data_IF_417935661275
#
_entry.id   IF_417935661275
#
_cell.length_a   1.000
_cell.length_b   1.000
_cell.length_c   1.000
_cell.angle_alpha   90.00
_cell.angle_beta   90.00
_cell.angle_gamma   90.00
#
_symmetry.space_group_name_H-M   'P 1'
#
loop_
_entity.id
_entity.type
_entity.pdbx_description
1 polymer ?
#
# COMPACT_ATOMS: atom_id res chain seq x y z
N UNK A 1 -22.61 6.66 2.07
CA UNK A 1 -21.92 7.15 1.17
C UNK A 1 -21.91 8.34 0.17
N UNK A 2 -23.12 7.69 -0.64
CA UNK A 2 -23.95 8.47 -1.89
C UNK A 2 -24.12 9.94 -1.47
N UNK A 3 -25.28 10.01 -0.13
CA UNK A 3 -25.51 11.67 0.48
C UNK A 3 -24.21 12.40 0.62
N UNK A 4 -23.70 12.12 1.35
CA UNK A 4 -22.24 12.51 1.96
C UNK A 4 -21.59 12.91 0.77
N UNK A 5 -20.99 11.81 0.01
CA UNK A 5 -20.35 12.42 -1.20
C UNK A 5 -21.00 13.76 -2.17
N UNK A 6 -22.48 13.60 -2.36
CA UNK A 6 -23.01 14.75 -3.19
C UNK A 6 -22.82 16.16 -2.18
N UNK A 7 -23.18 15.43 -0.69
CA UNK A 7 -22.62 16.96 0.01
C UNK A 7 -21.64 17.20 -0.17
N UNK A 8 -20.51 17.34 0.41
CA UNK A 8 -19.50 17.49 -0.28
C UNK A 8 -18.71 17.91 -1.27
N UNK A 9 -19.43 17.02 -2.00
CA UNK A 9 -19.31 17.84 -4.08
C UNK A 9 -19.74 19.22 -4.07
N UNK A 10 -21.07 19.55 -3.30
CA UNK A 10 -22.29 20.56 -3.86
C UNK A 10 -21.16 22.46 -2.81
N UNK A 11 -20.69 21.59 -1.80
CA UNK A 11 -20.21 22.62 -0.76
C UNK A 11 -18.76 22.91 -1.65
N UNK A 12 -18.13 21.90 -2.14
CA UNK A 12 -16.86 22.28 -2.89
C UNK A 12 -16.62 21.37 -3.89
N UNK A 13 -16.59 21.84 -5.03
CA UNK A 13 -16.46 20.69 -6.55
C UNK A 13 -15.09 20.28 -6.72
N UNK A 14 -14.18 21.17 -6.28
CA UNK A 14 -12.66 21.51 -6.09
C UNK A 14 -11.79 19.90 -5.60
N UNK A 15 -12.24 19.65 -4.97
CA UNK A 15 -11.91 18.33 -3.70
C UNK A 15 -12.45 17.22 -4.70
N UNK A 16 -11.26 16.22 -3.98
CA UNK A 16 -11.49 14.37 -4.73
C UNK A 16 -12.50 14.52 -3.27
N UNK A 17 -12.95 13.37 -3.56
CA UNK A 17 -14.34 12.74 -2.30
C UNK A 17 -13.75 10.89 -2.32
N UNK A 18 -12.74 10.94 -1.52
CA UNK A 18 -12.64 9.22 -1.19
C UNK A 18 -14.08 8.67 -0.43
N UNK A 19 -14.37 7.35 -1.10
CA UNK A 19 -15.33 6.27 -0.80
C UNK A 19 -14.85 5.25 -0.05
N UNK A 20 -14.85 5.31 1.35
CA UNK A 20 -14.53 3.78 1.68
C UNK A 20 -15.38 3.26 1.72
N UNK A 21 -14.75 2.14 2.31
CA UNK A 21 -15.13 0.42 2.14
C UNK A 21 -16.06 0.28 3.18
N UNK A 22 -16.68 -0.86 3.82
CA UNK A 22 -17.24 -1.07 5.30
C UNK A 22 -16.26 -2.20 5.82
N UNK A 23 -16.82 -2.31 7.16
CA UNK A 23 -15.99 -3.07 7.89
C UNK A 23 -14.36 -2.60 7.73
N UNK A 24 -14.39 -1.18 8.39
CA UNK A 24 -12.77 -0.36 8.61
C UNK A 24 -12.24 -0.80 7.26
N UNK A 25 -13.00 -0.61 6.35
CA UNK A 25 -12.77 -0.04 4.89
C UNK A 25 -12.08 -1.13 4.42
N UNK A 26 -12.24 -2.12 4.63
CA UNK A 26 -11.63 -3.56 3.66
C UNK A 26 -12.61 -4.16 2.59
N UNK A 27 -14.05 -3.48 3.00
CA UNK A 27 -15.08 -4.15 2.10
C UNK A 27 -15.62 -3.44 1.19
N UNK A 28 -14.73 -3.56 -0.53
CA UNK A 28 -15.61 -2.83 -1.73
C UNK A 28 -16.51 -3.67 -2.14
N UNK A 29 -16.44 -5.32 -2.36
CA UNK A 29 -16.92 -6.18 -3.39
C UNK A 29 -18.67 -5.60 -3.24
N UNK A 30 -18.99 -5.19 -2.31
CA UNK A 30 -20.85 -4.75 -2.54
C UNK A 30 -21.09 -3.65 -3.84
N UNK A 31 -19.68 -3.00 -4.43
CA UNK A 31 -20.24 -2.40 -5.26
C UNK A 31 -20.72 -3.15 -7.15
N UNK A 32 -19.47 -3.92 -6.39
CA UNK A 32 -20.18 -4.81 -7.94
C UNK A 32 -21.68 -5.47 -8.23
N UNK A 33 -22.40 -5.12 -7.13
CA UNK A 33 -23.66 -5.67 -6.96
C UNK A 33 -24.73 -4.08 -7.10
N UNK A 34 -24.03 -3.11 -6.30
CA UNK A 34 -24.78 -2.07 -6.09
C UNK A 34 -23.97 -1.02 -6.06
N UNK A 35 -23.48 -0.22 -7.60
CA UNK A 35 -22.79 1.03 -7.11
C UNK A 35 -23.26 1.58 -6.25
N UNK A 36 -22.42 3.14 -6.54
CA UNK A 36 -23.29 4.45 -5.87
C UNK A 36 -24.16 5.23 -6.28
N UNK A 37 -24.05 4.72 -7.80
CA UNK A 37 -24.62 5.94 -8.82
C UNK A 37 -25.14 7.47 -8.51
N UNK A 38 -23.84 8.06 -8.22
CA UNK A 38 -24.00 9.31 -7.98
C UNK A 38 -22.62 9.74 -8.86
N UNK A 39 -23.29 11.20 -9.33
CA UNK A 39 -22.39 12.30 -10.36
C UNK A 39 -22.00 13.45 -9.97
N UNK A 40 -20.74 13.08 -9.64
CA UNK A 40 -19.67 14.52 -8.68
C UNK A 40 -18.71 14.64 -9.59
N UNK A 41 -18.96 14.35 -11.37
CA UNK A 41 -17.64 14.59 -12.44
C UNK A 41 -16.46 13.15 -11.99
N UNK A 42 -15.21 14.21 -12.27
CA UNK A 42 -14.24 13.27 -12.28
C UNK A 42 -13.49 13.55 -11.25
N UNK A 43 -14.50 13.64 -9.74
CA UNK A 43 -13.96 13.32 -8.20
C UNK A 43 -14.16 13.03 -7.02
N UNK A 44 -14.45 11.23 -7.73
CA UNK A 44 -14.58 10.02 -7.03
C UNK A 44 -13.34 9.29 -7.17
N UNK A 45 -12.76 8.93 -6.25
CA UNK A 45 -11.63 8.28 -5.55
C UNK A 45 -12.41 7.27 -4.60
N UNK A 46 -11.69 5.68 -4.96
CA UNK A 46 -12.26 5.10 -3.44
C UNK A 46 -11.25 4.60 -3.21
N UNK A 47 -11.36 4.27 -1.84
CA UNK A 47 -10.07 3.83 -0.82
C UNK A 47 -10.38 2.46 -0.15
N UNK A 48 -9.12 1.68 0.31
CA UNK A 48 -9.56 0.86 1.32
C UNK A 48 -8.35 0.99 2.17
N UNK A 49 -8.53 -0.28 2.98
CA UNK A 49 -7.18 -0.58 3.92
C UNK A 49 -6.82 -2.02 4.12
N UNK A 50 -5.86 -2.84 3.84
CA UNK A 50 -5.15 -3.59 4.17
C UNK A 50 -4.25 -4.23 5.54
N UNK A 51 -3.92 -5.51 6.05
CA UNK A 51 -3.35 -5.61 6.89
C UNK A 51 -3.10 -7.15 6.27
N UNK A 52 -2.60 -7.90 7.09
CA UNK A 52 -1.73 -9.41 6.99
C UNK A 52 -3.16 -10.36 7.83
N UNK A 53 -3.89 -9.60 8.50
CA UNK A 53 -4.58 -10.02 8.80
C UNK A 53 -6.56 -10.37 8.27
N UNK A 54 -6.58 -9.01 7.59
CA UNK A 54 -7.75 -8.84 6.61
C UNK A 54 -8.02 -9.84 5.59
N UNK A 55 -7.10 -10.89 5.12
CA UNK A 55 -7.89 -12.27 4.74
C UNK A 55 -8.35 -11.96 3.35
N UNK A 56 -7.62 -11.25 2.60
CA UNK A 56 -8.18 -10.87 1.24
C UNK A 56 -7.62 -12.37 0.33
N UNK A 57 -8.65 -12.78 -0.07
CA UNK A 57 -8.40 -13.96 -1.21
C UNK A 57 -8.10 -15.13 -0.19
N UNK A 58 -7.90 -14.93 1.21
CA UNK A 58 -7.26 -16.07 1.90
C UNK A 58 -8.25 -16.31 3.37
N UNK A 59 -7.51 -16.82 4.44
CA UNK A 59 -8.63 -17.36 5.57
C UNK A 59 -8.24 -15.69 6.47
N UNK A 60 -9.41 -15.27 6.92
CA UNK A 60 -8.67 -13.96 8.52
C UNK A 60 -8.15 -14.61 9.58
N UNK A 61 -6.32 -15.14 9.40
CA UNK A 61 -5.71 -16.01 9.78
C UNK A 61 -3.88 -14.91 9.40
N UNK A 62 -3.75 -14.20 10.68
CA UNK A 62 -2.04 -13.49 9.85
C UNK A 62 -1.25 -15.07 9.99
N UNK A 63 -1.35 -16.37 10.04
CA UNK A 63 -0.79 -17.38 10.57
C UNK A 63 -0.76 -18.23 9.17
N UNK A 64 -1.28 -17.35 7.99
CA UNK A 64 -1.38 -18.18 7.06
C UNK A 64 0.08 -17.50 6.25
N UNK A 65 0.48 -16.83 6.24
CA UNK A 65 1.68 -16.46 5.73
C UNK A 65 3.19 -16.75 6.00
N UNK A 66 2.92 -17.98 7.23
CA UNK A 66 3.97 -18.50 7.47
C UNK A 66 3.69 -20.03 7.46
N UNK A 67 2.15 -20.39 7.44
CA UNK A 67 1.71 -21.66 7.36
C UNK A 67 1.48 -22.45 6.08
N UNK A 68 2.06 -21.39 4.97
CA UNK A 68 1.45 -21.73 3.30
C UNK A 68 2.72 -21.67 2.78
N UNK A 69 2.59 -21.63 1.62
CA UNK A 69 4.53 -21.38 0.78
C UNK A 69 3.83 -19.72 0.18
N UNK A 70 5.00 -18.68 0.55
CA UNK A 70 4.75 -17.33 -0.39
C UNK A 70 4.04 -17.75 -1.31
N UNK A 71 4.61 -18.10 -2.25
CA UNK A 71 3.87 -17.51 -3.60
C UNK A 71 2.78 -18.24 -4.07
N UNK A 72 2.29 -19.08 -3.17
CA UNK A 72 0.61 -19.55 -2.98
C UNK A 72 0.03 -18.53 -2.84
N UNK A 73 0.64 -18.01 -1.67
CA UNK A 73 -0.61 -17.30 -0.92
C UNK A 73 -0.81 -15.74 -1.29
N UNK A 74 0.54 -15.32 -1.86
CA UNK A 74 0.39 -13.99 -2.60
C UNK A 74 -0.31 -14.07 -3.66
N UNK A 75 -0.30 -15.24 -4.55
CA UNK A 75 -0.92 -15.50 -5.91
C UNK A 75 -2.74 -15.40 -5.56
N UNK A 76 -2.69 -15.93 -4.20
CA UNK A 76 -4.22 -15.96 -3.50
C UNK A 76 -4.79 -14.47 -3.73
N UNK A 77 -3.80 -14.17 -2.60
CA UNK A 77 -4.04 -12.37 -2.23
C UNK A 77 -3.95 -11.38 -3.01
N UNK A 78 -3.73 -11.41 -3.87
CA UNK A 78 -3.47 -10.83 -5.41
C UNK A 78 -5.09 -10.89 -6.28
N UNK A 79 -5.14 -11.98 -6.66
CA UNK A 79 -6.40 -12.82 -6.97
C UNK A 79 -7.85 -12.11 -6.03
N UNK A 80 -7.79 -12.28 -4.55
CA UNK A 80 -8.71 -11.67 -3.51
C UNK A 80 -8.28 -10.29 -3.78
N UNK A 81 -7.68 -9.21 -4.10
CA UNK A 81 -7.64 -7.83 -4.24
C UNK A 81 -8.06 -7.71 -5.55
N UNK A 82 -7.38 -8.19 -6.40
CA UNK A 82 -8.57 -7.86 -7.41
C UNK A 82 -10.02 -7.74 -7.41
N UNK A 83 -10.25 -9.11 -6.53
CA UNK A 83 -11.82 -9.29 -6.77
C UNK A 83 -12.74 -8.56 -5.40
N UNK A 84 -12.19 -8.10 -4.22
CA UNK A 84 -12.52 -7.21 -3.14
C UNK A 84 -12.19 -5.78 -3.53
N UNK A 85 -11.15 -5.10 -4.43
CA UNK A 85 -11.19 -3.67 -4.45
C UNK A 85 -10.67 -3.25 -6.26
N UNK A 86 -9.47 -4.10 -6.15
CA UNK A 86 -9.01 -3.68 -7.91
C UNK A 86 -9.72 -3.71 -8.95
N UNK A 87 -11.08 -4.39 -8.99
CA UNK A 87 -11.94 -4.11 -9.91
C UNK A 87 -12.63 -2.94 -10.19
N UNK A 88 -12.64 -1.94 -9.30
CA UNK A 88 -12.81 -0.48 -9.33
C UNK A 88 -12.04 0.07 -10.10
N UNK A 89 -10.45 -0.09 -10.53
CA UNK A 89 -9.91 0.44 -11.50
C UNK A 89 -10.26 0.16 -12.78
N UNK A 90 -11.02 -0.61 -13.10
CA UNK A 90 -10.79 -1.39 -14.84
C UNK A 90 -11.98 -1.20 -14.99
N UNK A 91 -12.41 -1.32 -16.70
CA UNK A 91 -13.61 -1.56 -17.90
C UNK A 91 -13.96 -0.16 -17.48
N UNK A 92 -15.17 0.22 -17.99
CA UNK A 92 -15.53 1.54 -18.80
C UNK A 92 -15.76 2.36 -17.62
N UNK A 93 -16.44 2.20 -16.46
CA UNK A 93 -16.37 3.12 -15.39
C UNK A 93 -15.23 2.87 -14.04
N UNK A 94 -14.17 2.39 -14.35
CA UNK A 94 -12.59 2.79 -13.92
C UNK A 94 -12.82 3.75 -13.20
N UNK A 95 -12.31 4.07 -11.54
CA UNK A 95 -11.79 4.95 -10.92
C UNK A 95 -11.24 4.94 -9.98
N UNK A 96 -10.22 5.59 -9.94
CA UNK A 96 -9.17 5.88 -8.67
C UNK A 96 -9.08 5.13 -7.57
N UNK A 97 -8.13 4.28 -6.95
CA UNK A 97 -8.62 3.32 -6.08
C UNK A 97 -6.86 4.10 -5.09
N UNK A 98 -6.91 4.31 -4.06
CA UNK A 98 -5.97 4.58 -3.44
C UNK A 98 -6.38 3.33 -1.73
N UNK A 99 -4.99 2.94 -1.46
CA UNK A 99 -4.72 1.73 -0.27
C UNK A 99 -4.18 2.91 0.87
N UNK A 100 -5.31 3.88 1.46
CA UNK A 100 -5.13 4.71 2.50
C UNK A 100 -4.41 3.85 3.87
N UNK A 101 -4.70 3.06 3.92
CA UNK A 101 -3.97 2.57 5.16
C UNK A 101 -3.43 0.81 4.93
N UNK A 102 -2.27 0.43 5.14
CA UNK A 102 -2.02 -0.47 5.30
C UNK A 102 -0.73 -0.85 6.45
N UNK A 103 -0.44 -1.84 7.13
CA UNK A 103 1.05 -1.55 7.74
C UNK A 103 1.63 -3.00 8.19
N UNK A 104 2.55 -2.88 8.94
CA UNK A 104 3.37 -4.17 9.41
C UNK A 104 3.88 -4.04 11.08
N UNK A 105 4.25 -4.55 11.69
CA UNK A 105 4.95 -4.35 12.59
C UNK A 105 6.62 -3.74 12.23
N UNK A 106 6.55 -2.84 12.60
CA UNK A 106 8.23 -1.76 12.32
C UNK A 106 9.37 -2.06 13.57
N UNK A 107 8.91 -3.12 14.64
CA UNK A 107 9.86 -3.28 15.10
C UNK A 107 10.67 -4.15 14.21
N UNK A 108 9.99 -5.02 13.48
CA UNK A 108 11.53 -5.92 12.98
C UNK A 108 11.11 -7.66 13.22
N UNK A 109 10.18 -7.84 14.33
CA UNK A 109 9.67 -9.42 14.49
C UNK A 109 9.08 -10.11 13.74
N UNK A 110 7.99 -9.39 12.96
CA UNK A 110 6.74 -9.84 12.65
C UNK A 110 6.91 -10.67 11.04
N UNK A 111 7.63 -12.05 11.24
CA UNK A 111 7.12 -12.60 9.84
C UNK A 111 6.14 -12.93 8.73
N UNK A 112 5.17 -12.28 9.51
CA UNK A 112 4.24 -12.39 9.15
C UNK A 112 3.36 -11.26 8.34
N UNK A 113 3.64 -9.91 9.21
CA UNK A 113 3.48 -8.68 8.32
C UNK A 113 4.82 -8.78 6.94
N UNK A 114 6.24 -9.19 7.46
CA UNK A 114 6.73 -8.95 6.63
C UNK A 114 6.58 -9.65 5.26
N UNK A 115 5.73 -10.82 5.33
CA UNK A 115 5.60 -11.23 3.89
C UNK A 115 4.46 -10.94 3.60
N UNK A 116 3.78 -10.51 4.08
CA UNK A 116 2.56 -9.81 3.95
C UNK A 116 2.64 -8.55 2.89
N UNK A 117 3.56 -7.96 3.22
CA UNK A 117 3.62 -6.52 3.04
C UNK A 117 4.90 -6.61 1.43
N UNK A 118 5.50 -7.67 1.30
CA UNK A 118 6.19 -8.28 0.46
C UNK A 118 5.53 -8.35 -0.37
N UNK A 119 4.25 -9.08 -0.55
CA UNK A 119 3.04 -9.25 -1.35
C UNK A 119 2.56 -8.08 -2.12
N UNK A 120 1.72 -7.59 -0.82
CA UNK A 120 1.01 -6.42 -1.24
C UNK A 120 1.84 -4.72 -2.07
N UNK A 121 3.16 -4.84 -1.80
CA UNK A 121 4.14 -3.90 -2.86
C UNK A 121 4.44 -4.15 -3.77
N UNK A 122 4.47 -5.54 -3.91
CA UNK A 122 4.74 -5.96 -5.78
C UNK A 122 3.01 -6.10 -6.26
N UNK A 123 1.73 -6.08 -5.78
CA UNK A 123 0.76 -5.62 -6.44
C UNK A 123 0.78 -3.80 -6.54
N UNK A 124 0.90 -3.38 -5.67
CA UNK A 124 0.98 -1.72 -5.68
C UNK A 124 1.82 -1.50 -6.32
N UNK A 125 3.45 -1.70 -6.78
CA UNK A 125 4.35 -1.50 -7.47
C UNK A 125 3.89 -1.87 -9.27
N UNK A 126 3.08 -3.00 -9.20
CA UNK A 126 2.86 -4.07 -10.30
C UNK A 126 1.71 -2.71 -11.11
N UNK A 127 0.69 -2.60 -10.38
CA UNK A 127 -0.05 -2.05 -10.61
C UNK A 127 -0.55 0.11 -11.06
N UNK A 128 0.75 0.40 -10.23
CA UNK A 128 1.28 1.71 -9.98
C UNK A 128 -0.08 2.40 -9.29
N UNK A 129 -0.16 2.27 -8.05
CA UNK A 129 -1.25 2.31 -7.23
C UNK A 129 -0.85 3.39 -5.82
N UNK A 130 -1.56 4.58 -5.58
CA UNK A 130 -1.03 5.56 -4.66
C UNK A 130 -1.88 4.76 -3.65
N UNK A 131 -1.07 5.18 -2.39
CA UNK A 131 -0.85 4.76 -0.76
C UNK A 131 -0.60 5.08 0.28
N UNK A 132 -1.28 4.93 1.50
CA UNK A 132 -1.06 5.78 2.81
C UNK A 132 -0.11 4.56 3.89
N UNK A 133 0.81 4.61 4.39
CA UNK A 133 1.08 3.70 5.36
C UNK A 133 1.10 4.02 6.82
N UNK A 134 0.02 3.59 7.48
CA UNK A 134 -0.35 2.87 8.74
C UNK A 134 1.02 2.74 9.72
N UNK A 135 1.56 3.81 10.08
CA UNK A 135 1.36 5.41 10.80
C UNK A 135 2.38 6.04 10.73
N UNK A 136 2.49 7.08 10.56
CA UNK A 136 3.71 8.38 10.54
C UNK A 136 4.33 8.40 12.07
N UNK A 137 3.31 8.50 13.08
CA UNK A 137 4.27 8.39 14.36
C UNK A 137 4.20 7.61 14.81
N UNK A 138 5.06 7.59 16.09
CA UNK A 138 6.13 6.79 16.83
C UNK A 138 5.58 6.23 18.06
N UNK A 139 3.91 6.86 18.83
CA UNK A 139 3.50 6.53 20.09
C UNK A 139 2.42 7.89 20.18
N UNK A 140 1.59 7.55 21.19
CA UNK A 140 0.35 7.86 21.32
C UNK A 140 0.57 9.00 22.82
N UNK A 141 0.38 9.97 23.06
CA UNK A 141 -0.07 10.92 24.28
C UNK A 141 -1.02 9.81 24.96
N UNK A 142 -2.28 9.83 24.67
CA UNK A 142 -2.91 8.31 25.47
C UNK A 142 -3.76 7.86 24.37
N UNK A 143 -3.70 6.40 24.77
CA UNK A 143 -4.66 5.24 23.79
C UNK A 143 -5.03 3.92 24.72
N UNK A 144 -6.28 3.96 24.88
CA UNK A 144 -6.78 2.97 25.88
C UNK A 144 -6.96 3.09 27.20
N UNK A 145 -6.93 4.31 27.53
CA UNK A 145 -6.16 4.53 29.02
C UNK A 145 -5.16 4.86 29.65
N UNK A 146 -3.92 4.01 28.46
CA UNK A 146 -2.67 4.09 28.94
C UNK A 146 -2.24 5.67 28.27
N UNK A 147 -0.70 5.98 29.54
CA UNK A 147 -0.08 7.55 28.71
C UNK A 147 1.31 6.87 28.03
N UNK A 148 1.47 7.65 27.14
CA UNK A 148 2.79 6.98 26.30
C UNK A 148 2.54 5.96 25.77
N UNK A 149 1.97 5.48 24.99
CA UNK A 149 1.55 4.40 24.59
C UNK A 149 2.67 3.99 23.15
N UNK A 150 3.52 2.97 22.88
CA UNK A 150 4.52 2.82 21.99
C UNK A 150 3.54 2.44 20.70
N UNK A 151 4.06 2.99 19.39
CA UNK A 151 2.87 2.82 18.39
C UNK A 151 4.09 1.79 17.37
N UNK A 152 3.81 0.38 17.05
CA UNK A 152 4.95 -0.65 17.21
C UNK A 152 4.87 -0.31 15.49
N UNK A 153 3.40 0.01 14.96
CA UNK A 153 3.43 0.07 13.47
C UNK A 153 3.84 1.63 12.75
N UNK A 154 4.23 2.06 13.73
CA UNK A 154 4.91 3.54 13.46
C UNK A 154 6.16 3.61 12.46
N UNK A 155 6.02 4.35 11.48
CA UNK A 155 7.58 5.01 10.65
C UNK A 155 8.69 5.46 12.05
N UNK A 156 8.38 6.48 12.48
CA UNK A 156 9.34 6.44 13.54
C UNK A 156 9.20 5.86 14.82
N UNK A 157 10.25 6.03 15.88
CA UNK A 157 9.67 5.31 17.25
C UNK A 157 9.85 6.00 18.30
N UNK A 158 9.21 5.57 19.43
CA UNK A 158 8.46 6.47 20.73
C UNK A 158 9.41 7.90 21.02
N UNK A 159 10.43 8.14 20.56
CA UNK A 159 11.23 9.26 20.60
C UNK A 159 10.96 10.57 19.82
N UNK A 160 10.80 10.11 18.67
CA UNK A 160 10.56 10.82 17.73
C UNK A 160 11.79 11.38 16.96
N UNK A 161 12.64 10.55 16.67
CA UNK A 161 13.81 11.17 16.69
C UNK A 161 14.87 10.01 15.71
N UNK A 162 14.28 9.04 15.66
CA UNK A 162 14.42 8.26 14.20
C UNK A 162 13.45 7.22 13.76
N UNK A 163 13.70 6.44 12.70
CA UNK A 163 12.91 5.50 12.02
C UNK A 163 12.88 4.50 12.84
N UNK A 164 12.05 4.06 13.31
CA UNK A 164 11.90 2.94 13.81
C UNK A 164 12.36 1.44 13.03
N UNK A 165 11.89 0.81 12.10
CA UNK A 165 12.74 0.22 11.09
C UNK A 165 13.57 0.70 9.84
N UNK A 166 15.09 0.37 10.96
CA UNK A 166 16.45 1.48 10.07
C UNK A 166 16.08 1.42 8.15
N UNK A 167 15.90 0.05 7.66
CA UNK A 167 16.15 -0.57 6.30
C UNK A 167 14.56 0.44 5.43
N UNK A 168 13.73 1.17 6.32
CA UNK A 168 12.16 1.60 6.02
C UNK A 168 12.74 1.87 4.41
N UNK A 169 13.93 3.17 4.22
CA UNK A 169 13.68 3.81 2.97
C UNK A 169 14.07 2.71 1.55
N UNK A 170 15.32 1.82 1.85
CA UNK A 170 15.12 0.63 1.15
C UNK A 170 14.15 0.05 1.23
N UNK A 171 13.41 -0.66 1.60
CA UNK A 171 11.93 -1.00 2.17
C UNK A 171 10.83 -0.51 0.98
N UNK A 172 10.63 0.89 0.69
CA UNK A 172 10.01 1.57 0.43
C UNK A 172 10.13 2.07 -1.21
N UNK A 173 11.74 2.25 -1.45
CA UNK A 173 12.10 2.88 -2.33
C UNK A 173 11.40 2.67 -3.76
N UNK A 174 11.35 1.03 -4.50
CA UNK A 174 10.34 1.33 -5.30
C UNK A 174 9.10 1.70 -5.49
N UNK A 175 8.22 1.67 -4.14
CA UNK A 175 7.07 2.44 -4.55
C UNK A 175 6.55 4.01 -4.57
N UNK A 176 7.87 4.25 -3.88
CA UNK A 176 8.03 5.98 -3.96
C UNK A 176 8.39 6.07 -5.48
N UNK A 177 9.59 5.45 -6.25
CA UNK A 177 9.86 5.63 -7.56
C UNK A 177 9.06 5.49 -8.31
N UNK A 178 7.44 4.67 -8.16
CA UNK A 178 6.41 4.33 -8.89
C UNK A 178 5.73 5.76 -8.91
N UNK A 179 5.51 6.36 -7.53
CA UNK A 179 4.58 7.46 -7.34
C UNK A 179 4.78 8.83 -8.65
N UNK A 180 4.79 8.59 -9.32
CA UNK A 180 5.58 9.37 -11.36
C UNK A 180 4.14 10.47 -11.22
N UNK A 181 4.09 11.46 -11.53
CA UNK A 181 3.43 12.58 -12.24
C UNK A 181 3.21 11.85 -13.96
N UNK A 182 1.92 12.00 -13.65
CA UNK A 182 1.41 11.85 -15.42
C UNK A 182 1.67 12.19 -16.83
N UNK A 183 2.35 13.90 -16.08
CA UNK A 183 3.38 14.16 -17.04
C UNK A 183 5.09 13.89 -17.14
N UNK A 184 5.66 12.81 -16.22
CA UNK A 184 6.75 12.69 -16.63
C UNK A 184 7.65 12.65 -17.46
N UNK A 185 8.71 13.07 -17.79
CA UNK A 185 9.37 12.39 -18.98
C UNK A 185 10.47 11.82 -19.03
N UNK A 186 10.58 10.99 -17.45
CA UNK A 186 11.74 10.40 -17.55
C UNK A 186 11.15 9.16 -18.43
N UNK A 187 12.44 8.28 -18.49
CA UNK A 187 12.49 7.25 -19.43
C UNK A 187 11.71 5.85 -18.84
N UNK A 188 11.47 4.87 -19.70
CA UNK A 188 11.82 3.85 -19.75
C UNK A 188 12.26 3.25 -18.46
N UNK A 189 12.23 1.90 -17.95
CA UNK A 189 13.33 1.44 -17.19
C UNK A 189 13.09 -0.12 -16.74
N UNK A 190 13.52 -0.97 -16.72
CA UNK A 190 13.40 -2.44 -16.75
C UNK A 190 14.19 -2.26 -15.33
N UNK A 191 13.15 -2.90 -14.44
CA UNK A 191 13.81 -2.80 -12.70
C UNK A 191 13.57 -4.37 -12.28
N UNK A 192 14.71 -4.89 -12.15
CA UNK A 192 15.19 -6.53 -11.22
C UNK A 192 14.49 -5.98 -9.62
N UNK A 193 13.51 -6.27 -9.27
CA UNK A 193 13.42 -5.88 -7.79
C UNK A 193 13.01 -7.31 -7.13
N UNK A 194 13.93 -6.77 -5.90
CA UNK A 194 13.52 -8.02 -5.03
C UNK A 194 12.85 -7.33 -3.51
N UNK A 195 11.51 -7.99 -3.23
CA UNK A 195 10.30 -7.61 -2.53
C UNK A 195 11.00 -7.81 -1.24
N UNK A 196 11.92 -9.11 -0.80
CA UNK A 196 11.64 -9.00 0.62
C UNK A 196 12.61 -8.03 1.27
N UNK A 197 13.58 -7.73 0.73
CA UNK A 197 14.48 -6.47 1.03
C UNK A 197 14.47 -5.01 0.37
N UNK A 198 13.91 -5.01 -0.33
CA UNK A 198 12.97 -3.73 -0.77
C UNK A 198 14.48 -3.08 -1.81
N UNK A 199 15.33 -3.85 -2.13
CA UNK A 199 16.61 -3.60 -3.43
C UNK A 199 16.20 -3.70 -4.79
N UNK A 200 17.23 -3.58 -5.17
CA UNK A 200 17.19 -4.06 -7.12
C UNK A 200 18.46 -4.50 -7.05
N UNK A 201 18.12 -5.58 -8.15
CA UNK A 201 19.51 -5.92 -8.68
C UNK A 201 20.60 -5.30 -9.53
N UNK A 202 21.61 -5.46 -9.23
CA UNK A 202 22.50 -4.22 -9.91
C UNK A 202 23.69 -5.17 -10.78
N UNK A 203 24.46 -4.17 -11.58
CA UNK A 203 25.68 -5.18 -11.59
C UNK A 203 26.97 -4.22 -11.22
N UNK A 204 27.83 -4.77 -10.74
CA UNK A 204 29.23 -4.45 -9.84
C UNK A 204 30.40 -3.82 -10.60
N UNK A 205 31.47 -3.53 -10.13
CA UNK A 205 32.07 -3.24 -10.99
C UNK A 205 33.08 -4.57 -11.85
N UNK A 206 32.71 -5.50 -11.14
CA UNK A 206 33.24 -6.92 -11.35
C UNK A 206 32.47 -7.55 -12.41
N UNK A 207 31.70 -7.06 -12.78
CA UNK A 207 30.91 -7.63 -14.00
C UNK A 207 29.66 -8.86 -12.78
N UNK A 208 29.44 -8.80 -11.69
CA UNK A 208 28.81 -9.55 -11.07
C UNK A 208 27.35 -9.11 -10.52
N UNK A 209 26.44 -9.86 -10.20
CA UNK A 209 24.67 -9.60 -10.02
C UNK A 209 25.28 -9.42 -8.28
N UNK A 210 24.37 -7.75 -7.55
CA UNK A 210 24.74 -8.09 -6.43
C UNK A 210 23.16 -7.05 -6.19
N UNK A 211 22.70 -7.02 -4.74
CA UNK A 211 21.66 -5.63 -4.40
C UNK A 211 21.84 -4.72 -3.81
N UNK A 212 21.26 -3.70 -4.34
CA UNK A 212 21.24 -2.08 -4.18
C UNK A 212 20.20 -1.19 -4.27
N UNK A 213 20.52 -0.21 -4.22
CA UNK A 213 19.44 1.03 -4.52
C UNK A 213 18.65 0.69 -5.98
N UNK A 214 17.76 1.04 -6.11
CA UNK A 214 16.83 0.59 -6.95
C UNK A 214 17.02 2.02 -8.10
N UNK A 215 17.70 3.46 -7.61
CA UNK A 215 17.96 4.50 -7.94
C UNK A 215 19.20 3.80 -9.76
N UNK A 216 18.77 4.33 -10.93
CA UNK A 216 19.86 4.57 -11.53
C UNK A 216 21.10 5.18 -11.14
N UNK A 217 22.38 4.16 -10.87
CA UNK A 217 23.56 5.05 -10.81
C UNK A 217 23.89 6.41 -11.92
N UNK A 218 23.74 7.97 -11.44
CA UNK A 218 24.34 8.57 -12.36
C UNK A 218 25.39 8.49 -12.60
N UNK A 219 26.20 7.86 -12.41
CA UNK A 219 28.07 7.49 -13.42
C UNK A 219 27.74 7.02 -14.97
N UNK A 220 27.45 8.05 -15.49
CA UNK A 220 28.10 8.01 -17.07
C UNK A 220 26.97 9.21 -17.76
N UNK A 221 27.46 10.20 -17.65
CA UNK A 221 27.38 11.01 -18.32
C UNK A 221 28.83 11.89 -19.26
#
# INVERSE_FOLDING_TARGET
MSQAAMAIHKENPNVLVLISGLNFDTELQFLKRKPLNINIGNKLVYETHLYSWTGIGTLKLKDIWIKQPLNRICALSIRGLDSSAGFLTMGENAAPLIFTEFGFDQTGVSIQDNRFLTCLQTYLAGRDMDWGLWAFQGGYYVRGGDVHVDETFGVLNSDWNHLRYPNFTDKFQLLQMKIQDPTSKAGNANIMYYPLSGQCTKVNQKNELELGTCEKNHHNR
#
